data_IF_670446527008
#
_entry.id   IF_670446527008
#
_cell.length_a   1.000
_cell.length_b   1.000
_cell.length_c   1.000
_cell.angle_alpha   90.00
_cell.angle_beta   90.00
_cell.angle_gamma   90.00
#
_symmetry.space_group_name_H-M   'P 1'
#
loop_
_entity.id
_entity.type
_entity.pdbx_description
1 polymer ?
#
# COMPACT_ATOMS: atom_id res chain seq x y z
N UNK A 1 -44.12 79.27 -6.87
CA UNK A 1 -43.56 79.52 -5.42
C UNK A 1 -42.83 79.04 -4.70
N UNK A 2 -41.57 78.67 -4.84
CA UNK A 2 -40.65 78.14 -3.68
C UNK A 2 -41.14 76.58 -3.28
N UNK A 3 -39.70 75.77 -3.63
CA UNK A 3 -38.88 75.33 -2.98
C UNK A 3 -38.69 74.79 -1.77
N UNK A 4 -38.39 73.02 -1.31
CA UNK A 4 -37.41 72.66 -0.51
C UNK A 4 -37.53 71.32 -0.60
N UNK A 5 -36.83 70.72 -0.83
CA UNK A 5 -35.93 69.65 0.08
C UNK A 5 -36.80 68.42 0.48
N UNK A 6 -36.58 67.39 -0.09
CA UNK A 6 -36.13 66.22 0.98
C UNK A 6 -36.09 64.80 0.29
N UNK A 7 -34.57 64.55 -0.21
CA UNK A 7 -34.59 63.15 0.22
C UNK A 7 -35.36 62.26 -0.25
N UNK A 8 -34.44 61.35 -0.99
CA UNK A 8 -34.68 59.82 -1.56
C UNK A 8 -33.83 59.53 -2.87
N UNK A 9 -32.64 59.36 -2.56
CA UNK A 9 -31.73 58.72 -3.61
C UNK A 9 -31.90 56.82 -3.83
N UNK A 10 -33.13 56.98 -5.28
CA UNK A 10 -32.98 55.66 -5.68
C UNK A 10 -32.06 54.95 -6.07
N UNK A 11 -31.31 53.63 -6.02
CA UNK A 11 -30.14 53.45 -6.28
C UNK A 11 -31.08 52.24 -7.23
N UNK A 12 -30.01 53.16 -8.52
CA UNK A 12 -30.65 52.55 -9.95
C UNK A 12 -28.77 51.73 -10.73
N UNK A 13 -28.30 51.22 -9.89
CA UNK A 13 -26.92 51.05 -10.57
C UNK A 13 -26.74 49.47 -11.17
N UNK A 14 -26.91 49.72 -12.17
CA UNK A 14 -26.72 48.88 -13.03
C UNK A 14 -25.63 46.99 -12.82
N UNK A 15 -25.72 46.15 -12.24
CA UNK A 15 -25.49 45.01 -12.83
C UNK A 15 -24.91 44.51 -13.30
N UNK A 16 -23.41 44.12 -13.16
CA UNK A 16 -22.41 43.31 -13.57
C UNK A 16 -21.36 43.11 -12.01
N UNK A 17 -21.83 41.22 -11.42
CA UNK A 17 -21.40 40.91 -10.87
C UNK A 17 -19.61 40.59 -11.80
N UNK A 18 -19.05 41.07 -11.41
CA UNK A 18 -17.81 40.28 -11.51
C UNK A 18 -17.80 38.68 -10.69
N UNK A 19 -18.39 37.77 -11.02
CA UNK A 19 -18.29 36.60 -10.91
C UNK A 19 -16.56 36.50 -11.43
N UNK A 20 -15.97 36.44 -10.36
CA UNK A 20 -14.52 35.70 -9.79
C UNK A 20 -14.81 34.27 -9.48
N UNK A 21 -15.39 33.32 -10.85
CA UNK A 21 -15.10 32.21 -10.46
C UNK A 21 -13.86 31.55 -10.07
N UNK A 22 -13.69 31.32 -9.18
CA UNK A 22 -12.57 30.73 -8.30
C UNK A 22 -12.56 29.14 -8.59
N UNK A 23 -11.75 29.60 -9.97
CA UNK A 23 -11.50 27.88 -10.26
C UNK A 23 -11.05 27.13 -9.20
N UNK A 24 -11.35 26.47 -9.15
CA UNK A 24 -10.32 25.74 -7.60
C UNK A 24 -9.78 24.95 -8.67
N UNK A 25 -8.29 25.36 -8.95
CA UNK A 25 -7.90 24.12 -9.72
C UNK A 25 -7.49 22.87 -9.49
N UNK A 26 -8.05 22.06 -9.47
CA UNK A 26 -7.88 20.35 -8.93
C UNK A 26 -6.36 20.26 -9.88
N UNK A 27 -5.37 19.90 -8.73
CA UNK A 27 -4.09 20.21 -9.22
C UNK A 27 -4.39 18.30 -9.65
N UNK A 28 -4.42 18.37 -10.56
CA UNK A 28 -3.70 16.50 -11.38
C UNK A 28 -2.59 16.02 -10.27
N UNK A 29 -3.12 14.47 -9.71
CA UNK A 29 -1.85 14.30 -8.90
C UNK A 29 -0.79 13.57 -10.25
N UNK A 30 0.34 13.95 -9.90
CA UNK A 30 1.66 13.62 -10.61
C UNK A 30 2.28 11.84 -10.48
N UNK A 31 1.72 10.87 -11.25
CA UNK A 31 1.87 9.42 -10.87
C UNK A 31 3.81 9.45 -10.75
N UNK A 32 4.57 9.39 -9.73
CA UNK A 32 5.74 9.06 -9.45
C UNK A 32 6.43 8.13 -10.33
N UNK A 33 6.16 7.18 -10.89
CA UNK A 33 6.24 5.91 -11.65
C UNK A 33 6.59 6.34 -13.05
N UNK A 34 5.80 6.97 -13.20
CA UNK A 34 5.51 7.49 -14.95
C UNK A 34 6.00 9.26 -15.53
N UNK A 35 5.71 10.31 -14.26
CA UNK A 35 6.30 11.60 -14.19
C UNK A 35 7.84 11.38 -15.01
N UNK A 36 7.33 12.15 -15.97
CA UNK A 36 9.38 12.87 -16.17
C UNK A 36 9.61 13.66 -14.93
N UNK A 37 10.94 14.15 -14.99
CA UNK A 37 11.57 15.01 -14.10
C UNK A 37 11.03 16.72 -14.26
N UNK A 38 10.30 16.73 -15.30
CA UNK A 38 10.02 18.36 -15.22
C UNK A 38 8.36 18.31 -14.56
N UNK A 39 7.23 17.22 -14.67
CA UNK A 39 6.43 16.55 -13.93
C UNK A 39 6.64 16.54 -12.60
N UNK A 40 7.66 16.00 -11.88
CA UNK A 40 8.00 15.82 -10.75
C UNK A 40 8.18 16.85 -10.08
N UNK A 41 9.04 17.90 -10.83
CA UNK A 41 9.02 19.54 -10.10
C UNK A 41 7.82 20.13 -9.76
N UNK A 42 6.40 19.80 -10.27
CA UNK A 42 5.53 20.57 -9.92
C UNK A 42 4.90 20.33 -8.32
N UNK A 43 5.31 18.71 -7.94
CA UNK A 43 5.35 18.43 -6.69
C UNK A 43 6.08 19.71 -5.44
N UNK A 44 5.16 20.15 -4.60
CA UNK A 44 6.22 21.00 -3.72
C UNK A 44 6.81 20.93 -2.62
N UNK A 45 8.37 21.19 -2.87
CA UNK A 45 9.59 20.46 -2.44
C UNK A 45 10.33 19.87 -3.14
N UNK A 46 9.98 19.29 -4.29
CA UNK A 46 10.91 18.79 -5.44
C UNK A 46 11.43 19.71 -6.35
N UNK A 47 12.54 19.71 -6.16
CA UNK A 47 13.92 20.98 -6.81
C UNK A 47 14.35 19.73 -8.14
N UNK A 48 15.13 20.51 -9.09
CA UNK A 48 15.74 19.43 -10.34
C UNK A 48 16.26 18.57 -10.23
N UNK A 49 17.36 18.88 -8.93
CA UNK A 49 17.76 17.52 -8.04
C UNK A 49 17.55 16.61 -7.57
N UNK A 50 15.81 16.72 -6.94
CA UNK A 50 15.69 15.81 -6.53
C UNK A 50 14.18 15.33 -7.27
N UNK A 51 14.20 15.73 -8.23
CA UNK A 51 13.36 15.11 -9.47
C UNK A 51 14.40 13.87 -10.10
N UNK A 52 15.71 14.48 -10.16
CA UNK A 52 16.77 13.47 -11.21
C UNK A 52 17.10 12.27 -9.69
N UNK A 53 16.78 12.67 -8.42
CA UNK A 53 17.18 11.60 -7.89
C UNK A 53 15.99 10.64 -7.72
N UNK A 54 14.95 10.87 -7.78
CA UNK A 54 13.49 10.00 -8.22
C UNK A 54 13.65 9.01 -8.94
N UNK A 55 14.26 9.54 -10.48
CA UNK A 55 14.07 9.10 -11.44
C UNK A 55 15.03 8.31 -11.24
N UNK A 56 16.39 8.43 -10.81
CA UNK A 56 17.57 7.57 -10.79
C UNK A 56 17.44 6.46 -9.47
N UNK A 57 16.74 6.55 -8.56
CA UNK A 57 15.93 5.71 -7.67
C UNK A 57 15.35 4.93 -7.91
N UNK A 58 14.07 5.05 -9.08
CA UNK A 58 13.57 4.01 -9.51
C UNK A 58 14.11 3.56 -11.06
N UNK A 59 14.67 3.17 -11.60
CA UNK A 59 15.69 3.17 -12.43
C UNK A 59 16.86 1.99 -12.00
N UNK A 60 17.09 2.76 -10.65
CA UNK A 60 17.84 1.44 -10.16
C UNK A 60 17.34 0.35 -9.33
N UNK A 61 16.00 0.49 -8.64
CA UNK A 61 15.36 0.06 -7.38
C UNK A 61 14.42 -0.71 -7.70
N UNK A 62 13.73 -0.30 -9.40
CA UNK A 62 12.43 -0.20 -9.29
C UNK A 62 11.39 0.56 -8.97
N UNK A 63 10.17 0.62 -9.48
CA UNK A 63 9.27 1.15 -9.30
C UNK A 63 8.52 1.48 -7.56
N UNK A 64 8.48 2.45 -7.46
CA UNK A 64 8.08 2.77 -6.07
C UNK A 64 6.02 2.63 -5.94
N UNK A 65 6.35 1.69 -4.69
CA UNK A 65 4.89 0.62 -4.71
C UNK A 65 3.88 1.53 -4.21
N UNK A 66 4.44 2.50 -2.95
CA UNK A 66 3.56 3.50 -2.60
C UNK A 66 4.12 4.99 -2.27
N UNK A 67 3.65 6.34 -2.43
CA UNK A 67 4.11 7.53 -2.39
C UNK A 67 5.15 7.51 -1.23
N UNK A 68 4.57 6.93 0.17
CA UNK A 68 5.69 6.80 0.91
C UNK A 68 7.27 6.20 0.86
N UNK A 69 7.52 5.43 0.11
CA UNK A 69 8.49 5.08 -0.46
C UNK A 69 9.67 6.62 -0.66
N UNK A 70 9.18 7.27 -1.38
CA UNK A 70 9.75 8.38 -2.00
C UNK A 70 10.58 8.92 -0.45
N UNK A 71 10.78 8.67 0.47
CA UNK A 71 11.74 8.96 1.50
C UNK A 71 12.86 7.52 1.38
N UNK A 72 12.73 7.40 0.89
CA UNK A 72 13.82 6.19 0.45
C UNK A 72 14.80 6.97 -0.63
N UNK A 73 14.28 8.20 -0.93
CA UNK A 73 15.31 9.27 -2.09
C UNK A 73 16.10 10.23 -1.42
N UNK A 74 17.32 10.38 -1.59
CA UNK A 74 18.16 10.88 -0.67
C UNK A 74 17.53 12.88 -0.49
N UNK A 75 17.57 13.18 0.26
CA UNK A 75 16.71 14.80 0.28
C UNK A 75 15.44 15.03 0.20
N UNK A 76 14.56 13.58 0.13
CA UNK A 76 12.90 13.80 0.85
C UNK A 76 13.07 13.14 2.02
N UNK A 77 12.66 14.39 2.83
CA UNK A 77 12.20 14.21 4.03
C UNK A 77 11.03 13.38 4.75
N UNK A 78 10.27 13.74 5.75
CA UNK A 78 9.31 13.19 6.43
C UNK A 78 8.24 14.86 5.74
N UNK A 79 8.33 15.44 5.87
CA UNK A 79 7.68 16.98 5.65
C UNK A 79 7.85 17.49 4.63
N UNK A 80 8.64 16.86 3.41
CA UNK A 80 8.39 17.01 1.79
C UNK A 80 7.36 16.41 1.72
N UNK A 81 7.54 14.96 2.08
CA UNK A 81 6.40 13.90 1.99
C UNK A 81 4.96 14.24 1.99
N UNK A 82 4.78 14.96 3.57
CA UNK A 82 3.78 14.75 3.89
C UNK A 82 3.46 16.35 2.94
N UNK A 83 3.36 17.17 2.36
CA UNK A 83 3.05 18.26 1.70
C UNK A 83 2.56 17.24 0.15
N UNK A 84 3.99 16.03 0.00
CA UNK A 84 3.63 15.59 -1.38
C UNK A 84 2.27 14.35 -1.57
N UNK A 85 1.77 13.85 -0.53
CA UNK A 85 0.68 12.91 -0.67
C UNK A 85 -0.17 12.88 -0.76
N UNK A 86 -0.71 14.10 -1.15
CA UNK A 86 -1.77 14.39 -1.33
C UNK A 86 -2.00 14.61 -3.16
N UNK A 87 -0.96 15.07 -3.62
CA UNK A 87 -0.28 14.89 -5.58
C UNK A 87 0.22 13.99 -5.90
N UNK A 88 0.83 12.77 -5.40
CA UNK A 88 1.02 12.06 -5.99
C UNK A 88 0.73 10.73 -5.60
N UNK A 89 0.88 9.89 -6.98
CA UNK A 89 -0.13 8.43 -6.69
C UNK A 89 1.16 7.55 -7.26
N UNK A 90 1.24 6.44 -7.15
CA UNK A 90 1.89 5.17 -7.83
C UNK A 90 1.27 4.44 -9.00
N UNK A 91 0.23 4.60 -9.48
CA UNK A 91 -0.87 3.76 -9.98
C UNK A 91 -1.43 4.65 -11.44
N UNK A 92 -1.89 4.02 -12.32
CA UNK A 92 -2.86 5.00 -13.68
C UNK A 92 -3.91 5.65 -12.64
N UNK A 93 -3.85 7.32 -12.56
CA UNK A 93 -4.92 7.87 -12.40
C UNK A 93 -6.28 7.87 -13.15
N UNK A 94 -6.47 6.87 -13.27
CA UNK A 94 -8.38 6.69 -14.05
C UNK A 94 -8.80 5.54 -13.14
N UNK A 95 -8.88 6.08 -12.04
CA UNK A 95 -10.19 5.46 -11.34
C UNK A 95 -10.96 6.49 -9.95
N UNK A 96 -11.45 7.76 -10.58
CA UNK A 96 -12.06 8.15 -9.68
C UNK A 96 -13.30 8.56 -9.79
N UNK A 97 -14.30 7.23 -10.52
CA UNK A 97 -15.59 7.49 -10.28
C UNK A 97 -16.52 5.92 -9.15
N UNK A 98 -16.45 5.98 -7.97
CA UNK A 98 -17.75 5.88 -7.04
C UNK A 98 -17.54 3.69 -6.88
N UNK A 99 -16.63 4.09 -5.36
CA UNK A 99 -16.85 3.55 -4.58
C UNK A 99 -16.87 3.93 -3.45
N UNK A 100 -17.14 5.07 -3.33
CA UNK A 100 -17.32 5.77 -1.76
C UNK A 100 -18.10 4.84 -0.65
N UNK A 101 -16.72 4.61 0.25
CA UNK A 101 -17.33 4.47 1.87
C UNK A 101 -18.01 3.25 1.89
N UNK A 102 -17.92 1.61 2.04
CA UNK A 102 -17.83 1.14 3.69
C UNK A 102 -16.89 0.80 4.04
N UNK A 103 -16.01 1.97 5.42
CA UNK A 103 -15.89 1.66 6.57
C UNK A 103 -14.58 0.64 6.29
N UNK A 104 -13.67 0.63 6.14
CA UNK A 104 -12.34 0.25 7.48
C UNK A 104 -11.30 1.05 6.63
N UNK A 105 -10.56 2.14 7.80
CA UNK A 105 -10.75 2.40 9.02
C UNK A 105 -11.07 0.87 10.24
N UNK A 106 -10.24 -0.11 9.66
CA UNK A 106 -9.60 -0.44 10.87
C UNK A 106 -8.18 0.01 11.26
N UNK A 107 -7.97 0.60 12.67
CA UNK A 107 -8.11 0.06 13.98
C UNK A 107 -8.93 -1.28 14.10
N UNK A 108 -8.25 -2.09 13.14
CA UNK A 108 -8.04 -3.20 13.92
C UNK A 108 -6.73 -3.61 14.51
N UNK A 109 -6.83 -3.15 15.52
CA UNK A 109 -6.60 -4.58 16.67
C UNK A 109 -6.82 -6.06 15.76
N UNK A 110 -6.06 -6.27 14.57
CA UNK A 110 -6.34 -7.37 13.91
C UNK A 110 -5.78 -8.03 12.80
N UNK A 111 -4.17 -8.28 13.02
CA UNK A 111 -3.69 -9.13 12.42
C UNK A 111 -2.92 -9.25 11.28
N UNK A 112 -1.86 -8.66 11.37
CA UNK A 112 -0.76 -8.52 9.95
C UNK A 112 0.19 -9.56 9.56
N UNK A 113 0.12 -10.09 8.54
CA UNK A 113 0.88 -10.89 7.65
C UNK A 113 1.83 -11.08 7.69
N UNK A 114 3.17 -11.69 8.49
CA UNK A 114 4.38 -11.52 8.57
C UNK A 114 5.01 -12.20 7.08
N UNK A 115 4.17 -13.01 6.40
CA UNK A 115 5.47 -13.28 5.53
C UNK A 115 5.35 -12.47 4.10
N UNK A 116 3.52 -11.88 3.98
CA UNK A 116 3.37 -10.83 3.20
C UNK A 116 4.43 -9.09 3.61
N UNK A 117 4.35 -8.73 4.72
CA UNK A 117 4.15 -7.80 5.53
C UNK A 117 5.81 -7.05 5.06
N UNK A 118 5.67 -5.48 5.30
CA UNK A 118 6.75 -4.98 4.83
C UNK A 118 7.93 -4.50 5.93
N UNK A 119 8.72 -4.20 5.70
CA UNK A 119 9.95 -4.10 7.57
C UNK A 119 8.32 -2.70 8.12
N UNK A 120 8.33 -1.90 7.21
CA UNK A 120 7.82 -1.01 8.09
C UNK A 120 6.31 -1.23 8.56
N UNK A 121 5.43 -2.12 7.89
CA UNK A 121 4.20 -2.65 8.56
C UNK A 121 4.41 -3.50 9.96
N UNK A 122 5.58 -4.30 9.67
CA UNK A 122 6.08 -5.05 11.13
C UNK A 122 6.48 -4.12 12.43
N UNK A 123 6.77 -3.21 12.03
CA UNK A 123 6.85 -2.20 13.17
C UNK A 123 5.59 -2.13 14.08
N UNK A 124 4.47 -2.01 13.16
CA UNK A 124 3.01 -1.71 14.04
C UNK A 124 3.10 -3.52 15.23
N UNK A 125 4.03 -4.47 15.38
CA UNK A 125 3.72 -5.28 15.55
C UNK A 125 4.36 -4.79 17.36
N UNK A 126 3.97 -5.20 18.58
CA UNK A 126 3.89 -4.70 19.57
C UNK A 126 5.29 -5.59 20.03
N UNK A 127 6.53 -5.16 20.16
CA UNK A 127 7.41 -5.62 20.43
C UNK A 127 8.30 -5.74 19.27
N UNK A 128 8.32 -5.41 17.93
CA UNK A 128 8.99 -5.40 17.09
C UNK A 128 9.67 -4.21 16.57
N UNK A 129 10.59 -3.76 16.79
CA UNK A 129 11.62 -2.06 16.27
C UNK A 129 11.91 -2.89 15.32
N UNK A 130 13.12 -1.40 14.21
CA UNK A 130 13.00 -1.42 12.64
C UNK A 130 14.28 -2.34 12.80
N UNK A 131 14.94 -2.82 13.67
CA UNK A 131 15.43 -3.59 13.69
C UNK A 131 15.57 -5.25 13.34
N UNK A 132 14.40 -5.42 14.40
CA UNK A 132 13.65 -7.19 14.20
C UNK A 132 12.59 -6.95 12.70
N UNK A 133 12.55 -5.91 12.77
CA UNK A 133 11.28 -6.19 11.18
C UNK A 133 12.50 -6.25 10.01
N UNK A 134 14.09 -5.63 9.98
CA UNK A 134 14.42 -6.14 8.77
C UNK A 134 15.05 -7.41 9.03
N UNK A 135 15.39 -8.22 10.06
CA UNK A 135 15.61 -9.08 10.58
C UNK A 135 14.91 -10.10 9.89
N UNK A 136 14.02 -9.98 10.08
CA UNK A 136 11.96 -11.04 10.09
C UNK A 136 12.06 -10.98 8.25
N UNK A 137 12.01 -9.85 7.71
CA UNK A 137 12.04 -10.21 6.34
C UNK A 137 13.64 -10.93 5.56
N UNK A 138 14.73 -10.73 6.13
CA UNK A 138 16.21 -11.02 5.56
C UNK A 138 15.97 -12.68 6.28
N UNK A 139 15.13 -13.29 7.28
CA UNK A 139 15.42 -14.37 7.62
C UNK A 139 13.97 -15.00 6.73
N UNK A 140 12.98 -14.55 6.41
CA UNK A 140 12.12 -15.28 5.22
C UNK A 140 12.26 -15.51 3.75
N UNK A 141 13.50 -14.23 3.39
CA UNK A 141 14.01 -14.64 1.82
C UNK A 141 15.05 -15.36 1.88
N UNK A 142 16.38 -15.73 3.16
CA UNK A 142 17.20 -16.54 3.59
C UNK A 142 16.82 -18.15 3.85
N UNK A 143 15.49 -18.37 4.32
CA UNK A 143 15.23 -19.58 4.82
C UNK A 143 13.70 -19.72 4.43
N UNK A 144 13.03 -18.98 3.81
CA UNK A 144 11.55 -19.36 3.23
C UNK A 144 10.61 -18.84 4.24
N UNK A 145 8.87 -18.75 4.05
CA UNK A 145 7.94 -18.55 4.82
C UNK A 145 7.61 -19.21 6.01
N UNK A 146 7.46 -17.94 7.13
CA UNK A 146 6.76 -18.77 8.56
C UNK A 146 5.50 -19.65 8.45
N UNK A 147 5.35 -21.14 8.24
CA UNK A 147 3.99 -21.81 8.63
C UNK A 147 3.40 -21.66 10.03
N UNK A 148 4.31 -21.45 11.00
CA UNK A 148 3.48 -20.81 11.93
C UNK A 148 4.18 -20.30 13.21
N UNK A 149 3.57 -19.19 14.05
CA UNK A 149 4.28 -18.44 14.95
C UNK A 149 5.64 -18.68 15.37
N UNK A 150 5.69 -19.42 15.76
CA UNK A 150 6.84 -20.82 16.46
C UNK A 150 8.37 -20.24 15.53
N UNK A 151 7.66 -20.43 14.64
CA UNK A 151 8.76 -20.58 13.26
C UNK A 151 9.58 -18.77 13.49
N UNK A 152 8.84 -18.15 14.16
CA UNK A 152 9.37 -16.79 14.13
C UNK A 152 10.73 -16.59 15.41
N UNK A 153 10.99 -17.76 15.87
CA UNK A 153 12.11 -18.24 16.70
C UNK A 153 13.60 -18.26 15.80
N UNK A 154 13.61 -18.79 14.89
CA UNK A 154 14.50 -18.68 13.73
C UNK A 154 14.82 -17.12 13.74
N UNK A 155 14.45 -16.36 13.55
CA UNK A 155 14.85 -14.80 13.90
C UNK A 155 15.62 -14.65 15.10
N UNK A 156 16.69 -14.35 14.71
CA UNK A 156 17.70 -13.94 15.87
C UNK A 156 17.38 -13.01 16.84
N UNK A 157 16.92 -12.57 18.08
CA UNK A 157 16.40 -11.65 19.00
C UNK A 157 14.66 -12.35 19.35
N UNK A 158 13.68 -13.08 18.53
CA UNK A 158 12.63 -13.42 18.78
C UNK A 158 12.75 -14.57 19.68
N UNK A 159 12.53 -14.85 20.82
CA UNK A 159 12.22 -15.25 21.71
C UNK A 159 10.77 -15.93 22.21
N UNK A 160 10.50 -16.70 23.33
CA UNK A 160 9.30 -17.10 23.69
C UNK A 160 8.33 -15.81 23.95
N UNK A 161 8.75 -14.80 24.70
CA UNK A 161 8.43 -13.70 25.39
C UNK A 161 7.74 -13.11 24.18
N UNK A 162 8.32 -12.73 22.57
CA UNK A 162 8.31 -12.14 21.81
C UNK A 162 7.07 -12.52 21.22
N UNK A 163 6.97 -14.27 20.22
CA UNK A 163 6.08 -14.59 19.81
C UNK A 163 4.61 -14.78 20.81
N UNK A 164 4.79 -14.83 22.04
CA UNK A 164 3.34 -14.67 22.95
C UNK A 164 2.95 -13.55 22.70
N UNK A 165 3.75 -12.24 22.44
CA UNK A 165 3.35 -10.65 22.46
C UNK A 165 2.47 -10.75 21.28
N UNK A 166 3.38 -11.19 19.71
CA UNK A 166 2.78 -11.09 18.50
C UNK A 166 1.59 -12.28 18.20
N UNK A 167 1.49 -13.09 18.85
CA UNK A 167 0.69 -14.35 17.77
C UNK A 167 -0.70 -13.42 18.10
N UNK A 168 -1.21 -13.37 18.78
CA UNK A 168 -2.59 -12.30 18.27
C UNK A 168 -2.58 -11.47 17.30
N UNK A 169 -1.24 -10.96 17.11
CA UNK A 169 -1.50 -9.61 15.96
C UNK A 169 -0.84 -10.22 15.25
N UNK A 170 -0.03 -11.66 14.67
CA UNK A 170 0.33 -12.04 13.27
C UNK A 170 -0.53 -13.12 12.78
N UNK A 171 -0.97 -13.15 11.38
CA UNK A 171 -1.97 -14.06 10.16
C UNK A 171 -0.41 -15.03 9.52
N UNK A 172 -0.60 -16.46 9.58
CA UNK A 172 0.04 -16.83 8.84
C UNK A 172 -0.90 -17.77 7.96
N UNK A 173 -2.07 -16.85 7.88
CA UNK A 173 -2.86 -17.85 6.96
C UNK A 173 -3.25 -17.49 5.44
N UNK A 174 -3.39 -18.74 4.64
CA UNK A 174 -3.60 -18.08 3.02
C UNK A 174 -4.95 -18.91 2.56
N UNK A 175 -5.82 -18.13 2.30
CA UNK A 175 -7.10 -18.43 1.18
C UNK A 175 -6.70 -19.23 0.14
N UNK A 176 -6.67 -20.35 -0.38
CA UNK A 176 -6.55 -20.46 -1.87
C UNK A 176 -7.66 -20.51 -2.78
N UNK A 177 -8.51 -20.13 -2.48
CA UNK A 177 -10.03 -19.48 -3.45
C UNK A 177 -9.25 -18.04 -3.48
N UNK A 178 -9.10 -17.19 -2.52
CA UNK A 178 -9.21 -16.05 -2.95
C UNK A 178 -7.33 -15.29 -3.23
N UNK A 179 -6.67 -16.14 -2.77
CA UNK A 179 -5.52 -15.10 -2.66
C UNK A 179 -4.46 -14.84 -3.98
N UNK A 180 -3.75 -14.35 -4.06
CA UNK A 180 -3.01 -13.42 -5.53
C UNK A 180 -2.13 -14.63 -5.52
N UNK A 181 -1.38 -14.47 -7.07
CA UNK A 181 -0.37 -14.99 -7.34
C UNK A 181 0.97 -14.38 -5.99
N UNK A 182 1.14 -13.89 -6.05
CA UNK A 182 2.19 -12.83 -4.91
C UNK A 182 2.05 -13.39 -3.76
N UNK A 183 1.06 -13.72 -3.24
CA UNK A 183 0.63 -14.26 -1.89
C UNK A 183 1.04 -15.64 -1.80
N UNK A 184 0.47 -16.70 -3.09
CA UNK A 184 0.79 -17.98 -3.12
C UNK A 184 2.55 -18.11 -3.32
N UNK A 185 3.12 -17.13 -3.77
CA UNK A 185 4.30 -17.17 -4.11
C UNK A 185 5.38 -16.45 -2.48
N UNK A 186 4.80 -15.34 -1.79
CA UNK A 186 5.39 -15.34 -0.35
C UNK A 186 5.24 -16.67 0.37
N UNK A 187 4.28 -17.43 -0.06
CA UNK A 187 3.85 -18.63 0.94
C UNK A 187 4.84 -20.01 0.51
N UNK A 188 5.99 -19.71 -0.47
CA UNK A 188 6.70 -20.45 -1.15
C UNK A 188 5.63 -21.90 -2.04
N UNK A 189 4.78 -21.31 -2.66
CA UNK A 189 3.95 -22.08 -3.98
C UNK A 189 4.59 -21.61 -5.30
N UNK A 190 5.65 -23.11 -5.43
CA UNK A 190 6.36 -22.42 -7.12
C UNK A 190 5.39 -22.59 -8.10
N UNK A 191 3.62 -23.49 -7.92
CA UNK A 191 2.76 -23.31 -8.91
C UNK A 191 1.87 -22.52 -8.63
N UNK A 192 2.15 -21.33 -8.57
CA UNK A 192 1.17 -20.22 -8.12
C UNK A 192 0.04 -20.16 -9.27
N UNK A 193 0.71 -19.88 -10.52
CA UNK A 193 0.03 -19.77 -11.89
C UNK A 193 -0.77 -21.13 -12.09
N UNK A 194 -0.75 -22.39 -11.91
CA UNK A 194 -1.42 -23.14 -12.19
C UNK A 194 -2.48 -23.22 -11.16
N UNK A 195 -2.38 -23.38 -9.63
CA UNK A 195 -3.03 -22.93 -9.05
C UNK A 195 -4.66 -21.71 -9.35
N UNK A 196 -4.29 -21.08 -9.52
CA UNK A 196 -5.16 -20.10 -10.10
C UNK A 196 -5.68 -20.30 -11.28
N UNK A 197 -5.14 -20.46 -12.80
CA UNK A 197 -5.20 -21.45 -13.37
C UNK A 197 -6.17 -22.07 -13.69
N UNK A 198 -6.39 -23.53 -12.59
CA UNK A 198 -7.39 -24.69 -12.02
C UNK A 198 -8.67 -24.18 -11.36
N UNK A 199 -8.69 -22.74 -10.51
CA UNK A 199 -9.53 -22.65 -10.02
C UNK A 199 -10.68 -21.34 -10.36
N UNK A 200 -9.77 -20.78 -12.00
CA UNK A 200 -10.58 -19.88 -12.66
C UNK A 200 -11.51 -20.98 -13.39
N UNK A 201 -10.54 -22.43 -14.04
CA UNK A 201 -11.07 -23.16 -15.02
C UNK A 201 -12.42 -24.77 -14.06
N UNK A 202 -12.07 -24.85 -12.80
CA UNK A 202 -13.27 -25.83 -12.22
C UNK A 202 -13.88 -25.21 -11.08
N UNK A 203 -13.37 -23.62 -10.85
CA UNK A 203 -14.22 -23.55 -9.96
C UNK A 203 -13.63 -23.27 -8.74
N UNK A 204 -13.77 -22.83 -7.44
CA UNK A 204 -13.16 -22.90 -6.03
C UNK A 204 -12.74 -24.40 -5.56
N UNK A 205 -11.57 -24.38 -4.28
CA UNK A 205 -10.99 -25.45 -3.51
C UNK A 205 -12.17 -25.71 -2.96
N UNK A 206 -12.20 -27.07 -2.96
CA UNK A 206 -13.53 -27.49 -1.69
C UNK A 206 -12.69 -27.37 -0.54
N UNK A 207 -11.74 -28.06 -0.09
CA UNK A 207 -10.68 -28.21 0.48
C UNK A 207 -9.35 -28.03 0.07
N UNK A 208 -8.23 -27.58 1.01
CA UNK A 208 -6.56 -27.45 0.81
C UNK A 208 -6.18 -28.92 -0.17
N UNK A 209 -6.57 -29.70 0.59
CA UNK A 209 -6.33 -30.47 -0.18
C UNK A 209 -6.45 -31.01 -1.34
N UNK A 210 -7.53 -30.18 -2.29
CA UNK A 210 -7.42 -30.39 -3.53
C UNK A 210 -6.66 -29.84 -4.30
N UNK A 211 -5.70 -28.96 -3.76
CA UNK A 211 -4.44 -28.51 -5.03
C UNK A 211 -3.78 -29.58 -5.27
N UNK A 212 -3.61 -30.99 -4.78
CA UNK A 212 -3.02 -32.18 -5.17
C UNK A 212 -3.77 -32.25 -6.43
N UNK A 213 -4.87 -31.88 -6.96
CA UNK A 213 -5.27 -32.08 -8.55
C UNK A 213 -4.64 -31.17 -9.54
N UNK A 214 -4.21 -29.83 -9.18
CA UNK A 214 -3.44 -28.93 -9.53
C UNK A 214 -1.91 -29.25 -10.02
N UNK A 215 -1.54 -29.32 -11.45
CA UNK A 215 -0.32 -29.95 -11.92
C UNK A 215 0.90 -29.02 -11.32
N UNK A 216 2.08 -29.87 -10.78
CA UNK A 216 3.26 -29.43 -10.24
C UNK A 216 3.13 -29.13 -8.39
N UNK A 217 1.96 -30.21 -8.30
CA UNK A 217 1.69 -29.65 -7.10
C UNK A 217 2.31 -30.85 -5.79
N UNK A 218 3.32 -30.61 -5.12
CA UNK A 218 4.21 -31.41 -4.18
C UNK A 218 3.33 -31.97 -2.84
N UNK A 219 3.19 -33.07 -2.75
CA UNK A 219 2.27 -33.44 -1.66
C UNK A 219 3.14 -33.21 -0.28
N UNK A 220 4.21 -33.37 -0.22
CA UNK A 220 5.06 -32.65 1.02
C UNK A 220 5.08 -31.48 1.58
N UNK A 221 5.32 -30.84 -0.19
CA UNK A 221 4.77 -29.14 0.68
C UNK A 221 3.71 -28.88 1.06
N UNK A 222 2.73 -29.82 0.26
CA UNK A 222 1.19 -29.51 0.86
C UNK A 222 1.35 -30.09 1.96
N UNK A 223 1.35 -31.01 2.66
CA UNK A 223 1.85 -31.11 3.91
C UNK A 223 2.29 -30.77 5.05
N UNK A 224 3.35 -29.57 4.52
CA UNK A 224 4.07 -29.07 5.49
C UNK A 224 3.52 -27.61 5.66
N UNK A 225 2.17 -27.04 4.69
CA UNK A 225 1.97 -26.00 4.81
C UNK A 225 0.46 -26.06 5.14
N UNK A 226 0.07 -26.84 5.02
CA UNK A 226 -1.29 -27.41 5.86
C UNK A 226 -1.67 -26.44 6.77
N UNK A 227 -1.37 -26.14 7.88
CA UNK A 227 -1.58 -25.21 9.02
C UNK A 227 -1.98 -24.44 8.65
N UNK A 228 -1.29 -23.54 7.48
CA UNK A 228 -1.66 -22.14 7.12
C UNK A 228 -2.88 -22.25 6.06
N UNK A 229 -3.19 -22.96 5.11
CA UNK A 229 -4.07 -23.23 4.61
C UNK A 229 -5.69 -22.96 4.82
N UNK A 230 -6.66 -22.11 4.41
CA UNK A 230 -8.09 -22.39 4.80
C UNK A 230 -9.02 -22.20 2.93
#
# INVERSE_FOLDING_TARGET
>A
MDNCTRFRITILTILIPLILCWSSTVLAQVNINKASAAELQQLPGIGPKKASLVVEYRDSNGAFRTVDELIRVKGIGPKTLERIRPLAIVGDGQTVKKASSTKSASTSSGTLNVNTASASQLVQLKGVGPTLAKRIVANREMHGPFFRVEDMRRVKGIGEKSVQRIRGATMFTLNVNDASQDEFSAFGFTNAANIIAWRKKNGAFKSPEALLKVPDTDSKFLKRVRPILK
#
